data_IF_552371225922
#
_entry.id   IF_552371225922
#
_cell.length_a   1.000
_cell.length_b   1.000
_cell.length_c   1.000
_cell.angle_alpha   90.00
_cell.angle_beta   90.00
_cell.angle_gamma   90.00
#
_symmetry.space_group_name_H-M   'P 1'
#
loop_
_entity.id
_entity.type
_entity.pdbx_description
1 polymer ?
#
# COMPACT_ATOMS: atom_id res chain seq x y z
N UNK A 1 118.09 -7.38 -56.38
CA UNK A 1 117.48 -8.26 -57.09
C UNK A 1 116.23 -8.40 -56.40
N UNK A 2 115.08 -7.17 -56.80
CA UNK A 2 113.99 -7.26 -58.04
C UNK A 2 112.97 -8.27 -57.46
N UNK A 3 111.74 -7.50 -57.91
CA UNK A 3 110.54 -7.66 -57.36
C UNK A 3 109.89 -8.39 -56.20
N UNK A 4 108.65 -8.51 -55.66
CA UNK A 4 107.22 -7.85 -56.31
C UNK A 4 106.23 -8.61 -55.02
N UNK A 5 105.40 -8.15 -54.61
CA UNK A 5 104.22 -7.07 -55.03
C UNK A 5 103.04 -6.35 -54.00
N UNK A 6 102.12 -5.68 -54.14
CA UNK A 6 101.13 -5.62 -53.58
C UNK A 6 101.06 -5.14 -51.86
N UNK A 7 100.26 -4.06 -51.83
CA UNK A 7 99.51 -3.48 -50.52
C UNK A 7 98.33 -4.30 -49.99
N UNK A 8 97.45 -4.83 -49.24
CA UNK A 8 96.38 -4.57 -48.71
C UNK A 8 96.13 -4.14 -46.96
N UNK A 9 95.16 -3.57 -47.33
CA UNK A 9 94.94 -2.77 -46.03
C UNK A 9 93.99 -3.61 -44.98
N UNK A 10 94.46 -3.78 -43.68
CA UNK A 10 93.92 -4.53 -42.68
C UNK A 10 92.75 -3.45 -42.15
N UNK A 11 91.61 -3.65 -42.03
CA UNK A 11 90.58 -3.44 -41.20
C UNK A 11 90.25 -4.50 -40.51
N UNK A 12 89.89 -3.47 -39.25
CA UNK A 12 89.46 -4.20 -38.12
C UNK A 12 87.73 -4.16 -37.83
N UNK A 13 87.34 -5.34 -37.68
CA UNK A 13 85.43 -5.28 -37.67
C UNK A 13 85.49 -5.38 -36.20
N UNK A 14 85.27 -4.56 -35.80
CA UNK A 14 84.71 -5.10 -34.39
C UNK A 14 82.73 -5.36 -34.27
N UNK A 15 82.81 -6.55 -33.76
CA UNK A 15 81.35 -6.95 -33.81
C UNK A 15 80.18 -6.13 -32.54
N UNK A 16 79.71 -5.29 -32.65
CA UNK A 16 79.25 -5.30 -31.90
C UNK A 16 77.45 -5.90 -31.70
N UNK A 17 76.87 -6.06 -31.15
CA UNK A 17 75.47 -6.95 -31.03
C UNK A 17 74.50 -5.70 -30.65
N UNK A 18 73.82 -5.37 -31.42
CA UNK A 18 72.61 -4.71 -31.02
C UNK A 18 71.41 -5.67 -30.85
N UNK A 19 71.27 -6.21 -29.28
CA UNK A 19 69.90 -6.34 -28.33
C UNK A 19 69.02 -5.36 -29.24
N UNK A 20 68.31 -5.45 -30.46
CA UNK A 20 66.76 -4.94 -30.98
C UNK A 20 65.77 -5.28 -29.86
N UNK A 21 65.37 -4.57 -28.71
CA UNK A 21 64.17 -4.77 -28.28
C UNK A 21 63.10 -4.42 -29.16
N UNK A 22 62.07 -5.36 -29.81
CA UNK A 22 61.07 -5.32 -30.20
C UNK A 22 60.00 -4.76 -29.03
N UNK A 23 59.47 -3.11 -29.29
CA UNK A 23 58.35 -2.95 -28.58
C UNK A 23 57.36 -4.08 -28.76
N UNK A 24 57.02 -4.94 -28.64
CA UNK A 24 55.74 -5.45 -28.56
C UNK A 24 54.69 -4.34 -28.00
N UNK A 25 53.80 -3.61 -28.33
CA UNK A 25 53.40 -2.99 -28.37
C UNK A 25 51.78 -3.34 -27.08
N UNK A 26 52.30 -3.30 -25.65
CA UNK A 26 51.15 -4.00 -24.81
C UNK A 26 49.99 -3.53 -24.99
N UNK A 27 48.93 -4.81 -25.81
CA UNK A 27 47.58 -4.63 -26.47
C UNK A 27 46.53 -4.27 -25.05
N UNK A 28 46.13 -3.37 -24.95
CA UNK A 28 45.48 -2.89 -23.69
C UNK A 28 43.63 -2.56 -24.26
N UNK A 29 42.81 -2.91 -22.95
CA UNK A 29 41.48 -3.00 -24.16
C UNK A 29 41.16 -1.68 -23.39
N UNK A 30 40.47 -1.31 -24.02
CA UNK A 30 40.24 0.34 -24.78
C UNK A 30 38.57 0.48 -24.66
N UNK A 31 37.57 1.30 -23.82
CA UNK A 31 36.29 1.62 -23.45
C UNK A 31 35.84 2.87 -24.30
N UNK A 32 35.05 2.96 -25.64
CA UNK A 32 35.03 4.01 -26.12
C UNK A 32 33.61 3.98 -25.92
N UNK A 33 32.78 3.54 -25.60
CA UNK A 33 31.34 4.18 -25.28
C UNK A 33 30.78 2.65 -24.58
N UNK A 34 29.85 3.12 -23.18
CA UNK A 34 28.65 2.37 -22.86
C UNK A 34 27.11 2.99 -23.09
N UNK A 35 26.56 2.03 -23.92
CA UNK A 35 25.36 3.03 -24.54
C UNK A 35 24.53 1.64 -23.24
N UNK A 36 22.83 2.43 -23.46
CA UNK A 36 21.89 1.80 -22.60
C UNK A 36 21.48 0.55 -23.76
N UNK A 37 20.77 -0.74 -23.56
CA UNK A 37 20.28 -1.74 -24.64
C UNK A 37 18.68 -1.55 -24.76
N UNK A 38 18.08 -1.06 -25.55
CA UNK A 38 18.80 0.14 -26.64
C UNK A 38 18.57 1.79 -26.40
N UNK A 39 19.35 2.24 -26.66
CA UNK A 39 19.50 3.70 -26.40
C UNK A 39 20.54 4.46 -26.13
N UNK A 40 21.24 5.70 -26.23
CA UNK A 40 22.11 6.14 -26.44
C UNK A 40 23.44 6.00 -25.05
N UNK A 41 24.63 6.92 -25.57
CA UNK A 41 25.45 6.90 -24.60
C UNK A 41 25.13 7.32 -23.19
N UNK A 42 25.43 6.25 -22.28
CA UNK A 42 25.72 6.48 -20.87
C UNK A 42 26.61 7.18 -19.65
N UNK A 43 26.37 8.62 -19.57
CA UNK A 43 27.03 9.16 -18.61
C UNK A 43 26.37 8.82 -17.28
N UNK A 44 25.45 9.04 -17.09
CA UNK A 44 24.53 8.07 -15.86
C UNK A 44 23.37 7.07 -16.08
N UNK A 45 23.09 6.33 -15.09
CA UNK A 45 22.16 5.04 -15.94
C UNK A 45 20.79 5.03 -14.22
N UNK A 46 20.35 4.25 -14.33
CA UNK A 46 19.72 3.47 -13.11
C UNK A 46 19.69 1.90 -12.86
N UNK A 47 19.62 1.53 -11.79
CA UNK A 47 19.71 -0.10 -11.66
C UNK A 47 18.67 -0.60 -12.43
N UNK A 48 19.28 -2.17 -12.29
CA UNK A 48 18.46 -2.84 -14.01
C UNK A 48 18.58 -2.39 -14.91
N UNK A 49 19.32 -1.23 -15.81
CA UNK A 49 19.37 -0.86 -16.85
C UNK A 49 20.52 -1.79 -17.45
N UNK A 50 20.27 -2.53 -18.29
CA UNK A 50 21.35 -3.42 -19.30
C UNK A 50 21.77 -2.00 -20.17
N UNK A 51 23.28 -2.66 -20.26
CA UNK A 51 24.02 -1.56 -20.62
C UNK A 51 25.05 -2.75 -21.59
N UNK A 52 25.25 -2.36 -23.17
CA UNK A 52 26.27 -2.61 -24.22
C UNK A 52 27.64 -2.04 -23.79
N UNK A 53 29.00 -2.59 -23.94
CA UNK A 53 30.01 -1.82 -23.42
C UNK A 53 30.57 -2.07 -24.65
N UNK A 54 31.20 -0.87 -25.52
CA UNK A 54 31.50 -1.25 -27.36
C UNK A 54 33.42 -0.55 -27.02
N UNK A 55 33.94 -0.73 -27.53
CA UNK A 55 35.39 -0.41 -27.61
C UNK A 55 36.18 -1.54 -28.69
N UNK A 56 37.60 -1.57 -27.94
CA UNK A 56 38.51 -2.56 -28.92
C UNK A 56 39.23 -3.77 -27.64
N UNK A 57 39.81 -4.63 -27.96
CA UNK A 57 40.05 -5.78 -27.20
C UNK A 57 40.24 -6.23 -26.12
N UNK A 58 38.27 -6.19 -25.82
CA UNK A 58 37.43 -6.82 -25.23
C UNK A 58 37.35 -7.98 -24.86
N UNK A 59 37.82 -8.99 -26.13
CA UNK A 59 37.71 -10.02 -25.58
C UNK A 59 38.02 -10.75 -24.58
N UNK A 60 37.72 -11.81 -24.52
CA UNK A 60 38.15 -12.65 -23.03
C UNK A 60 37.98 -11.83 -21.50
N UNK A 61 36.49 -11.53 -21.65
CA UNK A 61 36.08 -10.68 -20.50
C UNK A 61 36.30 -12.12 -19.30
N UNK A 62 36.89 -11.46 -18.12
CA UNK A 62 36.82 -12.48 -17.25
C UNK A 62 35.59 -11.69 -15.72
N UNK A 63 36.09 -11.02 -15.52
CA UNK A 63 34.96 -10.09 -14.42
C UNK A 63 34.69 -8.22 -14.80
N UNK A 64 33.63 -7.78 -14.18
CA UNK A 64 33.07 -7.14 -13.97
C UNK A 64 33.02 -6.33 -12.27
N UNK A 65 33.67 -5.36 -12.25
CA UNK A 65 33.78 -5.16 -10.71
C UNK A 65 32.79 -3.30 -10.91
N UNK A 66 32.17 -3.36 -9.91
CA UNK A 66 31.14 -1.89 -9.69
C UNK A 66 31.90 -1.94 -8.08
N UNK A 67 31.83 -0.51 -7.89
CA UNK A 67 32.55 0.48 -6.84
C UNK A 67 34.00 -0.58 -6.40
N UNK A 68 34.59 -1.34 -7.05
CA UNK A 68 35.43 -2.31 -6.33
C UNK A 68 34.96 -2.99 -5.14
N UNK A 69 34.11 -3.07 -5.29
CA UNK A 69 32.91 -4.60 -4.30
C UNK A 69 32.32 -5.13 -5.04
N UNK A 70 31.31 -4.81 -5.57
CA UNK A 70 30.32 -5.60 -6.82
C UNK A 70 30.67 -6.48 -7.75
N UNK A 71 30.57 -7.84 -8.04
CA UNK A 71 31.24 -8.35 -8.98
C UNK A 71 29.74 -8.40 -9.40
N UNK A 72 29.88 -8.13 -10.70
CA UNK A 72 28.22 -8.31 -11.92
C UNK A 72 28.63 -8.75 -13.19
N UNK A 73 27.33 -10.10 -12.71
CA UNK A 73 27.25 -11.26 -13.73
C UNK A 73 27.02 -10.88 -14.84
N UNK A 74 27.64 -11.57 -15.63
CA UNK A 74 27.57 -11.38 -17.68
C UNK A 74 27.79 -12.93 -18.28
N UNK A 75 26.90 -12.52 -19.23
CA UNK A 75 27.10 -13.76 -20.56
C UNK A 75 28.14 -13.67 -21.28
N UNK A 76 28.99 -14.65 -21.14
CA UNK A 76 30.51 -14.47 -22.42
C UNK A 76 30.03 -14.86 -23.41
N UNK A 77 28.85 -15.56 -23.65
CA UNK A 77 28.41 -15.80 -25.20
C UNK A 77 27.81 -14.49 -25.55
N UNK A 78 27.48 -13.14 -25.14
CA UNK A 78 27.72 -11.73 -25.87
C UNK A 78 28.94 -11.04 -25.57
N UNK A 79 30.40 -11.90 -25.18
CA UNK A 79 31.47 -10.92 -25.38
C UNK A 79 32.06 -11.30 -26.58
N UNK A 80 32.25 -10.14 -27.43
CA UNK A 80 33.39 -9.83 -28.47
C UNK A 80 34.27 -9.14 -28.33
N UNK A 81 35.05 -9.52 -29.07
CA UNK A 81 36.33 -8.30 -29.08
C UNK A 81 36.12 -6.69 -29.22
N UNK A 82 35.06 -6.46 -29.46
CA UNK A 82 34.59 -4.94 -29.72
C UNK A 82 33.10 -4.71 -28.49
N UNK A 83 32.89 -5.51 -28.01
CA UNK A 83 31.55 -5.59 -27.50
C UNK A 83 31.27 -6.32 -26.27
N UNK A 84 30.59 -6.39 -25.23
CA UNK A 84 29.89 -7.24 -24.46
C UNK A 84 28.76 -6.66 -23.86
N UNK A 85 27.91 -7.28 -23.46
CA UNK A 85 26.09 -6.63 -22.25
C UNK A 85 26.07 -7.26 -20.97
N UNK A 86 26.30 -6.44 -20.32
CA UNK A 86 25.89 -6.91 -19.00
C UNK A 86 24.60 -5.68 -18.31
N UNK A 87 24.18 -5.93 -17.14
CA UNK A 87 23.14 -5.55 -16.47
C UNK A 87 23.50 -4.79 -15.46
N UNK A 88 22.85 -3.10 -14.54
CA UNK A 88 23.36 -2.73 -13.94
C UNK A 88 23.05 -3.11 -12.26
N UNK A 89 23.60 -3.78 -11.38
CA UNK A 89 22.95 -4.71 -10.33
C UNK A 89 22.79 -3.64 -9.28
N UNK A 90 21.94 -3.76 -8.30
CA UNK A 90 21.26 -3.13 -7.37
C UNK A 90 21.36 -3.84 -5.97
N UNK A 91 21.87 -3.90 -5.18
CA UNK A 91 21.87 -4.86 -3.99
C UNK A 91 22.25 -4.10 -2.78
N UNK A 92 21.75 -3.61 -1.77
CA UNK A 92 22.06 -2.88 -0.81
C UNK A 92 23.50 -3.71 0.52
N UNK A 93 23.24 -5.51 0.58
CA UNK A 93 24.28 -6.14 0.79
C UNK A 93 25.54 -6.07 0.70
N UNK A 94 25.23 -6.26 -0.47
CA UNK A 94 26.27 -6.23 -1.28
C UNK A 94 27.19 -4.88 -1.61
N UNK A 95 26.69 -3.52 -1.38
CA UNK A 95 27.60 -2.39 -0.85
C UNK A 95 26.98 -1.77 -1.77
N UNK A 96 26.00 -1.66 -2.58
CA UNK A 96 25.31 -0.66 -4.03
C UNK A 96 25.01 0.39 -3.42
N UNK A 97 25.20 1.41 -3.76
CA UNK A 97 25.34 2.87 -3.73
C UNK A 97 25.24 4.08 -4.85
N UNK A 98 23.89 4.93 -4.70
CA UNK A 98 23.83 6.16 -5.73
C UNK A 98 25.52 6.97 -6.21
N UNK A 99 25.11 7.51 -7.16
CA UNK A 99 26.08 8.73 -7.43
C UNK A 99 27.03 8.48 -8.21
N UNK A 100 28.30 8.72 -8.65
CA UNK A 100 29.60 8.82 -9.38
C UNK A 100 30.12 7.38 -8.47
N UNK A 101 30.25 6.55 -9.51
CA UNK A 101 31.16 5.43 -8.78
C UNK A 101 32.02 4.42 -9.63
N UNK A 102 33.00 3.92 -9.61
CA UNK A 102 34.30 3.48 -10.38
C UNK A 102 33.69 1.78 -11.01
N UNK A 103 33.12 2.07 -12.11
CA UNK A 103 33.37 0.62 -12.81
C UNK A 103 34.58 0.21 -13.85
N UNK A 104 34.81 -1.60 -13.08
CA UNK A 104 36.09 -2.00 -13.94
C UNK A 104 36.08 -3.07 -14.74
N UNK A 105 36.55 -3.34 -15.78
CA UNK A 105 36.16 -4.83 -16.91
C UNK A 105 37.74 -5.28 -16.54
N UNK A 106 37.95 -6.47 -16.62
CA UNK A 106 39.02 -7.33 -16.31
C UNK A 106 38.92 -8.28 -17.84
N UNK A 107 39.58 -7.83 -19.14
CA UNK A 107 39.46 -8.81 -19.89
C UNK A 107 41.16 -9.68 -20.15
N UNK A 108 41.10 -10.36 -21.19
CA UNK A 108 42.20 -11.14 -21.74
C UNK A 108 43.83 -9.98 -21.71
N UNK A 109 43.43 -8.76 -21.89
CA UNK A 109 44.47 -7.94 -22.78
C UNK A 109 45.17 -6.77 -21.44
N UNK A 110 43.61 -6.89 -20.34
CA UNK A 110 44.46 -5.92 -19.40
C UNK A 110 42.94 -6.05 -18.93
N UNK A 111 43.25 -4.52 -17.75
CA UNK A 111 41.89 -3.65 -16.98
C UNK A 111 41.95 -2.30 -17.82
N UNK A 112 40.23 -2.40 -17.50
CA UNK A 112 40.07 -0.55 -17.83
C UNK A 112 38.97 0.07 -16.96
N UNK A 113 39.13 0.95 -16.54
CA UNK A 113 38.11 1.51 -15.45
C UNK A 113 37.65 2.78 -16.23
N UNK A 114 36.16 2.75 -15.74
CA UNK A 114 35.53 4.18 -16.25
C UNK A 114 34.61 3.69 -14.98
N UNK A 115 34.07 5.67 -15.03
CA UNK A 115 33.08 5.87 -13.99
C UNK A 115 31.84 5.93 -14.31
N UNK A 116 30.50 5.90 -13.76
CA UNK A 116 29.20 5.44 -13.80
C UNK A 116 28.19 6.27 -13.05
N UNK A 117 27.55 7.07 -13.41
CA UNK A 117 26.83 7.94 -12.09
C UNK A 117 25.51 6.24 -12.19
N UNK A 118 25.07 6.27 -10.98
CA UNK A 118 23.97 5.45 -11.07
C UNK A 118 22.81 6.08 -9.97
N UNK A 119 21.70 6.59 -10.64
CA UNK A 119 20.62 7.73 -10.27
C UNK A 119 19.89 6.57 -9.18
N UNK A 120 18.83 7.48 -8.26
CA UNK A 120 18.09 6.59 -7.32
C UNK A 120 16.50 6.76 -8.37
N UNK A 121 16.25 5.57 -8.66
CA UNK A 121 14.85 5.58 -9.53
C UNK A 121 13.85 6.31 -8.16
N UNK A 122 12.71 7.20 -9.09
CA UNK A 122 11.36 7.13 -8.37
C UNK A 122 11.17 6.46 -7.09
N UNK A 123 10.42 6.81 -6.02
CA UNK A 123 10.00 6.14 -5.10
C UNK A 123 8.16 5.38 -5.68
N UNK A 124 8.10 4.62 -5.13
CA UNK A 124 6.47 4.06 -5.37
C UNK A 124 5.98 3.89 -3.93
N UNK A 125 4.58 4.36 -4.41
CA UNK A 125 3.66 3.62 -3.38
C UNK A 125 2.79 2.40 -3.50
N UNK A 126 2.76 1.13 -3.46
CA UNK A 126 2.18 0.04 -3.75
C UNK A 126 0.81 0.08 -2.66
N UNK A 127 0.93 0.23 -1.65
CA UNK A 127 -0.10 0.09 -0.43
C UNK A 127 0.02 0.62 0.49
N UNK A 128 -1.04 0.56 1.54
CA UNK A 128 -1.09 1.25 3.35
C UNK A 128 -1.64 -0.42 3.81
N UNK A 129 -1.09 -0.06 5.24
CA UNK A 129 -1.02 -1.27 6.25
C UNK A 129 -1.38 -0.41 7.32
N UNK A 130 -3.17 -0.21 8.46
CA UNK A 130 -4.10 -0.54 7.40
C UNK A 130 -4.76 -0.07 6.18
N UNK A 131 -5.42 -0.98 5.06
CA UNK A 131 -5.60 -0.34 3.67
C UNK A 131 -6.78 1.22 4.01
N UNK A 132 -7.62 0.96 4.71
CA UNK A 132 -8.67 1.88 5.45
C UNK A 132 -7.99 2.48 6.85
N UNK A 133 -7.28 3.57 6.19
CA UNK A 133 -6.74 4.10 7.67
C UNK A 133 -7.69 4.94 8.70
N UNK A 134 -6.78 5.15 9.64
CA UNK A 134 -7.67 5.59 11.14
C UNK A 134 -6.56 6.94 11.58
N UNK A 135 -7.34 8.20 11.23
CA UNK A 135 -6.32 9.24 11.73
C UNK A 135 -6.30 9.19 13.05
N UNK A 136 -4.94 9.49 13.78
CA UNK A 136 -4.24 9.46 15.03
C UNK A 136 -3.58 8.12 15.03
N UNK A 137 -4.01 7.53 14.34
CA UNK A 137 -2.95 6.38 14.49
C UNK A 137 -1.70 5.47 13.78
N UNK A 138 -0.59 5.04 13.28
CA UNK A 138 0.14 5.24 12.50
C UNK A 138 -0.32 4.52 11.38
N UNK A 139 0.30 4.63 10.28
CA UNK A 139 0.15 3.81 9.21
C UNK A 139 1.21 3.50 8.50
N UNK A 140 1.04 2.19 7.75
CA UNK A 140 2.55 1.86 7.02
C UNK A 140 2.04 1.79 6.15
N UNK A 141 3.07 2.49 4.86
CA UNK A 141 3.35 2.50 3.86
C UNK A 141 4.24 1.61 3.24
N UNK A 142 3.80 0.93 2.23
CA UNK A 142 4.60 -0.32 1.34
C UNK A 142 4.48 0.13 0.02
N UNK A 143 6.47 -0.17 -0.34
CA UNK A 143 6.47 0.87 -2.01
C UNK A 143 7.74 0.40 -2.05
N UNK A 144 8.68 0.92 -3.00
CA UNK A 144 10.01 0.76 -3.74
C UNK A 144 10.47 2.24 -3.20
N UNK A 145 12.13 2.13 -3.50
CA UNK A 145 12.77 3.56 -3.95
C UNK A 145 13.13 4.16 -2.49
N UNK A 146 12.61 3.78 -1.03
CA UNK A 146 12.52 4.58 -0.18
C UNK A 146 13.77 5.13 0.40
N UNK A 147 14.87 5.02 -0.22
CA UNK A 147 16.37 5.30 -0.10
C UNK A 147 16.48 7.33 0.30
N UNK A 148 16.89 7.47 1.50
CA UNK A 148 17.47 9.24 2.01
C UNK A 148 15.87 10.21 2.06
N UNK A 149 15.23 9.33 1.93
CA UNK A 149 13.63 10.10 2.12
C UNK A 149 13.34 11.82 2.79
N UNK A 150 14.08 12.58 2.69
CA UNK A 150 13.76 13.88 2.69
C UNK A 150 12.62 14.45 3.59
N UNK A 151 11.44 14.11 3.00
CA UNK A 151 10.10 14.76 3.26
C UNK A 151 8.92 13.48 3.04
N UNK A 152 7.97 13.71 4.46
CA UNK A 152 6.70 13.10 4.03
C UNK A 152 5.57 14.57 3.93
N UNK A 153 5.11 14.62 3.57
CA UNK A 153 3.68 15.49 3.40
C UNK A 153 2.42 14.34 3.25
N UNK A 154 1.04 15.49 4.22
CA UNK A 154 0.00 14.99 4.06
C UNK A 154 -0.81 16.34 3.81
N UNK A 155 -1.74 16.65 2.63
CA UNK A 155 -2.21 17.60 2.24
C UNK A 155 -1.25 18.81 2.53
N UNK A 156 -0.26 18.38 2.15
CA UNK A 156 1.15 19.90 2.25
C UNK A 156 1.30 19.95 3.10
N UNK A 157 1.09 19.32 4.42
CA UNK A 157 1.59 19.78 5.79
C UNK A 157 2.60 18.24 6.52
N UNK A 158 3.66 18.57 6.63
CA UNK A 158 4.90 17.52 7.25
C UNK A 158 4.30 16.18 8.15
N UNK A 159 4.62 15.39 7.65
CA UNK A 159 4.03 14.13 9.17
C UNK A 159 5.61 14.15 9.54
N UNK A 160 5.39 13.35 10.54
CA UNK A 160 6.13 12.09 12.03
C UNK A 160 6.30 11.18 10.85
N UNK A 161 7.38 10.45 10.55
CA UNK A 161 7.66 8.98 9.99
C UNK A 161 9.17 8.60 10.68
N UNK A 162 9.03 6.94 10.11
CA UNK A 162 10.10 6.60 10.58
C UNK A 162 10.35 5.36 9.03
N UNK A 163 11.71 5.48 8.51
CA UNK A 163 11.86 4.46 7.37
C UNK A 163 12.39 3.11 7.56
N UNK A 164 11.61 2.67 7.57
CA UNK A 164 12.17 0.57 8.35
C UNK A 164 13.07 0.16 7.33
N UNK A 165 12.47 0.29 5.96
CA UNK A 165 13.63 -0.50 4.82
C UNK A 165 13.64 0.87 3.86
N UNK A 166 14.18 0.46 2.80
CA UNK A 166 13.80 1.04 1.60
C UNK A 166 12.41 0.58 0.70
N UNK A 167 11.71 -0.50 0.90
CA UNK A 167 10.31 -0.39 0.76
C UNK A 167 9.12 -0.55 1.98
N UNK A 168 9.86 0.09 3.12
CA UNK A 168 8.34 0.43 4.15
C UNK A 168 8.75 1.30 5.10
N UNK A 169 8.03 2.22 5.30
CA UNK A 169 7.96 3.57 6.17
C UNK A 169 6.75 3.50 6.92
N UNK A 170 6.88 3.71 8.10
CA UNK A 170 5.65 4.13 9.01
C UNK A 170 5.24 5.82 9.32
N UNK A 171 4.50 6.14 9.25
CA UNK A 171 4.01 7.56 9.16
C UNK A 171 2.94 7.42 10.90
N UNK A 172 3.40 9.04 11.51
CA UNK A 172 2.12 9.36 12.10
C UNK A 172 0.94 9.73 11.63
N UNK A 173 0.28 9.60 11.42
CA UNK A 173 -0.97 10.01 10.47
C UNK A 173 -1.76 11.01 11.99
N UNK A 174 -1.58 12.40 11.54
CA UNK A 174 -2.68 13.15 12.34
C UNK A 174 -4.03 12.61 12.25
N UNK A 175 -4.64 12.75 13.89
CA UNK A 175 -5.84 12.85 14.37
C UNK A 175 -6.93 13.45 13.51
N UNK A 176 -6.47 14.39 13.06
CA UNK A 176 -7.32 15.81 12.18
C UNK A 176 -7.49 15.79 10.90
N UNK A 177 -6.84 14.69 10.24
CA UNK A 177 -6.16 14.19 8.78
C UNK A 177 -7.77 13.65 8.14
N UNK A 178 -8.13 14.53 7.11
CA UNK A 178 -9.21 14.23 6.11
C UNK A 178 -8.93 13.08 4.88
N UNK A 179 -10.31 12.98 4.58
CA UNK A 179 -10.37 11.71 3.90
C UNK A 179 -10.12 12.19 2.34
N UNK A 180 -9.06 12.05 1.60
CA UNK A 180 -8.70 12.17 0.05
C UNK A 180 -7.52 12.80 0.45
N UNK A 181 -6.74 13.03 1.66
CA UNK A 181 -5.48 13.53 1.76
C UNK A 181 -4.55 13.36 0.69
N UNK A 182 -3.94 14.26 -0.05
CA UNK A 182 -2.83 13.82 -1.22
C UNK A 182 -1.38 13.29 0.19
N UNK A 183 -1.33 12.17 0.60
CA UNK A 183 -0.05 11.84 0.85
C UNK A 183 0.91 11.85 -0.02
N UNK A 184 2.15 12.40 -0.11
CA UNK A 184 3.83 12.78 -0.72
C UNK A 184 4.73 12.44 -0.30
N UNK A 185 5.72 11.54 -0.33
CA UNK A 185 7.31 11.00 -0.25
C UNK A 185 7.90 11.78 -1.44
N UNK A 186 9.10 12.40 -0.62
CA UNK A 186 10.04 12.69 -1.30
C UNK A 186 10.90 12.03 -0.70
N UNK A 187 12.11 11.90 -2.29
CA UNK A 187 13.83 11.65 -2.19
C UNK A 187 14.27 11.58 -3.50
N UNK A 188 15.69 12.13 -3.15
CA UNK A 188 16.69 12.31 -4.44
C UNK A 188 15.73 11.46 -5.69
N UNK A 189 15.80 10.86 -5.86
CA UNK A 189 14.85 10.16 -7.00
C UNK A 189 13.37 10.75 -7.73
N UNK A 190 13.50 11.59 -6.68
CA UNK A 190 11.98 12.32 -6.93
C UNK A 190 11.00 12.00 -5.92
N UNK A 191 9.66 12.33 -6.34
CA UNK A 191 8.03 11.86 -5.96
C UNK A 191 7.52 10.93 -5.93
N UNK A 192 6.52 10.22 -5.01
CA UNK A 192 5.40 9.56 -4.96
C UNK A 192 4.35 10.04 -4.68
N UNK A 193 3.15 10.11 -5.12
CA UNK A 193 2.05 10.29 -4.41
C UNK A 193 0.83 9.59 -3.84
N UNK A 194 -0.32 9.54 -2.96
CA UNK A 194 -1.26 8.37 -3.48
C UNK A 194 -2.31 9.30 -2.12
N UNK A 195 -3.43 9.39 -2.63
CA UNK A 195 -4.60 9.79 -1.74
C UNK A 195 -4.76 8.61 -0.92
N UNK A 196 -4.87 9.32 0.68
CA UNK A 196 -5.44 8.29 1.57
C UNK A 196 -7.28 9.23 1.89
N UNK A 197 -7.42 7.60 1.70
CA UNK A 197 -8.65 7.51 2.46
C UNK A 197 -9.33 6.66 3.87
N UNK A 198 -10.26 7.39 4.25
CA UNK A 198 -10.62 7.27 5.87
C UNK A 198 -12.03 6.57 5.68
N UNK A 199 -12.36 5.62 6.83
CA UNK A 199 -13.86 5.22 6.65
C UNK A 199 -14.71 6.70 7.29
N UNK A 200 -15.64 6.92 6.51
CA UNK A 200 -16.89 7.82 7.19
C UNK A 200 -17.75 7.38 8.37
N UNK A 201 -17.30 7.28 9.14
CA UNK A 201 -18.13 6.79 10.66
C UNK A 201 -19.01 7.85 10.93
N UNK A 202 -20.57 7.88 10.98
CA UNK A 202 -21.73 8.62 11.75
C UNK A 202 -21.97 8.16 13.12
N UNK A 203 -22.32 8.41 14.12
CA UNK A 203 -22.46 7.86 15.31
C UNK A 203 -24.23 8.32 15.62
N UNK A 204 -24.83 7.32 15.09
CA UNK A 204 -26.21 7.48 15.18
C UNK A 204 -26.98 7.95 16.63
N UNK A 205 -26.58 6.87 17.43
CA UNK A 205 -26.95 6.81 18.98
C UNK A 205 -25.64 5.93 19.78
N UNK A 206 -25.60 6.28 21.22
CA UNK A 206 -25.15 6.16 22.21
C UNK A 206 -25.02 6.08 23.57
N UNK A 207 -27.20 6.07 23.57
CA UNK A 207 -27.90 6.34 24.50
C UNK A 207 -27.00 6.97 25.87
N UNK A 208 -25.98 7.47 25.81
CA UNK A 208 -25.35 8.34 26.65
C UNK A 208 -25.62 10.12 26.46
N UNK A 209 -26.10 10.56 25.37
CA UNK A 209 -26.51 11.96 25.02
C UNK A 209 -25.83 11.81 23.72
N UNK A 210 -25.38 11.08 22.85
CA UNK A 210 -24.24 11.70 21.81
C UNK A 210 -24.77 11.37 20.73
N UNK A 211 -24.36 11.38 19.71
CA UNK A 211 -24.99 10.73 18.25
C UNK A 211 -26.01 11.67 17.12
N UNK A 212 -26.72 11.77 16.54
CA UNK A 212 -27.49 12.43 15.40
C UNK A 212 -28.75 11.89 15.82
N UNK A 213 -29.23 11.24 16.85
CA UNK A 213 -30.71 10.44 16.95
C UNK A 213 -30.81 10.35 18.64
N UNK A 214 -30.91 11.07 19.84
CA UNK A 214 -30.73 10.73 20.94
C UNK A 214 -32.32 10.52 21.41
N UNK A 215 -32.98 10.72 20.81
CA UNK A 215 -34.71 10.87 21.47
C UNK A 215 -35.54 9.69 20.70
N UNK A 216 -34.96 8.45 21.47
CA UNK A 216 -36.01 6.96 20.98
C UNK A 216 -36.60 6.36 21.34
N UNK A 217 -37.85 6.18 20.71
CA UNK A 217 -39.47 5.56 21.28
C UNK A 217 -39.67 4.07 20.86
N UNK A 218 -40.58 3.52 21.50
CA UNK A 218 -40.79 2.24 21.27
C UNK A 218 -42.40 2.22 20.61
N UNK A 219 -42.46 1.04 19.73
CA UNK A 219 -43.90 1.17 19.09
C UNK A 219 -44.19 -0.91 18.86
N UNK A 220 -45.48 -0.80 18.32
CA UNK A 220 -46.44 -2.23 18.38
C UNK A 220 -46.40 -3.15 19.55
N UNK A 221 -45.71 -4.59 18.95
CA UNK A 221 -46.00 -5.31 20.06
C UNK A 221 -45.00 -5.45 21.48
N UNK A 222 -44.64 -4.38 21.82
CA UNK A 222 -43.72 -3.60 23.08
C UNK A 222 -43.95 -4.36 24.32
N UNK A 223 -43.35 -4.91 25.39
CA UNK A 223 -43.65 -4.80 26.65
C UNK A 223 -42.50 -4.17 27.33
N UNK A 224 -41.48 -3.64 27.27
CA UNK A 224 -40.87 -2.62 28.05
C UNK A 224 -39.88 -2.19 26.68
N UNK A 225 -39.17 -1.12 26.92
CA UNK A 225 -38.34 0.05 26.61
C UNK A 225 -37.82 0.56 27.16
N UNK A 226 -36.58 1.07 27.47
CA UNK A 226 -35.51 1.78 28.17
C UNK A 226 -34.10 2.20 27.06
N UNK A 227 -33.58 3.02 27.67
CA UNK A 227 -32.62 3.97 26.86
C UNK A 227 -31.46 4.28 27.80
N UNK A 228 -31.70 3.80 29.32
CA UNK A 228 -31.09 4.30 30.40
C UNK A 228 -30.44 3.47 31.41
N UNK A 229 -30.44 2.01 30.94
CA UNK A 229 -29.98 0.98 31.41
C UNK A 229 -28.38 1.09 31.55
N UNK A 230 -28.00 1.17 32.32
CA UNK A 230 -26.48 1.14 32.94
C UNK A 230 -25.87 -0.26 32.53
N UNK A 231 -24.62 -0.43 32.41
CA UNK A 231 -23.36 -1.06 32.05
C UNK A 231 -23.62 -1.65 31.00
N UNK A 232 -23.77 -1.17 29.73
CA UNK A 232 -23.22 -1.22 28.37
C UNK A 232 -21.63 -0.94 27.99
N UNK A 233 -21.51 -1.79 26.37
CA UNK A 233 -20.24 -1.45 26.62
C UNK A 233 -19.25 0.12 26.35
N UNK A 234 -19.79 1.01 26.62
CA UNK A 234 -20.10 2.72 26.92
C UNK A 234 -21.70 2.66 27.04
N UNK A 235 -21.40 2.93 29.09
CA UNK A 235 -22.15 3.62 29.66
C UNK A 235 -23.50 3.12 29.43
N UNK A 236 -24.55 3.41 29.08
CA UNK A 236 -25.86 3.44 29.10
C UNK A 236 -26.17 2.67 27.92
N UNK A 237 -26.78 1.92 27.83
CA UNK A 237 -27.92 1.20 26.83
C UNK A 237 -29.24 0.66 26.47
N UNK A 238 -29.78 0.81 25.26
CA UNK A 238 -31.71 0.46 24.81
C UNK A 238 -31.46 -1.02 25.24
N UNK A 239 -32.65 -1.52 25.82
CA UNK A 239 -33.07 -2.91 26.08
C UNK A 239 -34.78 -2.50 25.14
N UNK A 240 -35.08 -3.05 24.70
CA UNK A 240 -36.44 -3.57 24.17
C UNK A 240 -36.69 -5.34 24.66
N UNK A 241 -37.69 -5.45 25.36
CA UNK A 241 -38.40 -6.79 25.80
C UNK A 241 -39.99 -6.96 25.15
N UNK A 242 -39.99 -7.98 24.11
CA UNK A 242 -40.92 -8.77 24.02
C UNK A 242 -40.99 -9.96 24.55
N UNK A 243 -42.91 -10.01 24.88
CA UNK A 243 -43.10 -11.43 25.86
C UNK A 243 -43.66 -12.08 24.73
N UNK A 244 -44.16 -12.03 23.70
CA UNK A 244 -44.64 -12.86 22.84
C UNK A 244 -46.26 -12.77 21.94
N UNK A 245 -46.02 -11.12 22.63
CA UNK A 245 -47.46 -10.72 21.74
C UNK A 245 -47.57 -10.30 20.19
N UNK A 246 -48.77 -10.87 19.61
CA UNK A 246 -48.59 -10.70 17.93
C UNK A 246 -50.15 -9.89 17.87
N UNK A 247 -50.55 -8.43 18.71
CA UNK A 247 -51.59 -8.25 18.52
C UNK A 247 -51.08 -7.70 17.41
N UNK A 248 -50.17 -6.52 17.27
CA UNK A 248 -50.22 -6.32 15.30
C UNK A 248 -48.93 -6.60 14.56
N UNK A 249 -48.32 -8.11 15.21
CA UNK A 249 -47.53 -8.08 14.28
C UNK A 249 -46.54 -7.79 13.75
N UNK A 250 -45.74 -7.21 14.57
CA UNK A 250 -44.73 -6.09 14.71
C UNK A 250 -44.62 -5.23 15.92
N UNK A 251 -43.07 -5.24 16.12
CA UNK A 251 -42.33 -4.31 17.29
C UNK A 251 -40.99 -3.54 16.78
N UNK A 252 -41.36 -2.79 17.96
CA UNK A 252 -39.73 -1.68 17.23
C UNK A 252 -39.15 -0.82 17.93
N UNK A 253 -38.20 -0.19 17.97
CA UNK A 253 -37.75 1.60 18.32
C UNK A 253 -36.94 1.97 17.31
N UNK A 254 -37.02 3.83 17.69
CA UNK A 254 -36.61 4.25 16.47
C UNK A 254 -36.70 5.76 17.21
N UNK A 255 -35.47 6.67 17.05
CA UNK A 255 -35.34 7.65 17.07
C UNK A 255 -35.72 8.79 15.81
N UNK A 256 -36.82 8.19 14.96
CA UNK A 256 -38.01 9.30 13.85
C UNK A 256 -36.67 8.93 12.44
N UNK A 257 -37.57 8.90 11.71
CA UNK A 257 -36.89 9.92 10.38
C UNK A 257 -36.35 11.62 10.40
N UNK A 258 -35.56 11.66 9.59
CA UNK A 258 -35.43 13.11 8.97
C UNK A 258 -34.63 13.70 8.09
N UNK A 259 -33.34 14.41 8.18
CA UNK A 259 -31.97 14.27 7.23
C UNK A 259 -31.18 12.72 7.10
N UNK A 260 -30.56 12.69 6.05
CA UNK A 260 -30.03 11.58 6.15
C UNK A 260 -28.77 11.67 6.45
N UNK A 261 -28.14 10.18 6.66
CA UNK A 261 -26.88 10.00 7.42
C UNK A 261 -25.73 10.42 6.96
N UNK A 262 -25.76 10.35 5.74
CA UNK A 262 -24.58 10.20 4.80
C UNK A 262 -24.56 11.37 3.88
N UNK A 263 -23.34 11.65 3.29
CA UNK A 263 -23.38 12.63 2.09
C UNK A 263 -23.68 11.88 0.91
N UNK A 264 -24.41 12.62 -0.39
CA UNK A 264 -24.88 12.55 -1.64
C UNK A 264 -23.11 11.64 -2.38
N UNK A 265 -22.37 11.65 -1.76
CA UNK A 265 -21.03 10.74 -2.11
C UNK A 265 -20.77 9.39 -2.24
N UNK A 266 -21.85 8.97 -0.71
CA UNK A 266 -21.25 7.77 -0.38
C UNK A 266 -22.84 6.62 -0.70
N UNK A 267 -22.75 6.22 -1.66
CA UNK A 267 -23.69 6.10 -2.71
C UNK A 267 -23.41 4.84 -2.95
N UNK A 268 -22.87 3.90 -2.42
CA UNK A 268 -22.52 2.50 -2.90
C UNK A 268 -23.12 1.52 -1.35
N UNK A 269 -24.13 0.54 -1.53
CA UNK A 269 -24.82 -0.10 -0.79
C UNK A 269 -23.16 -0.81 -0.41
N UNK A 270 -22.43 -1.80 -0.94
CA UNK A 270 -21.63 -2.29 -0.84
C UNK A 270 -20.10 -2.03 -0.34
N UNK A 271 -19.94 -0.57 0.10
CA UNK A 271 -19.02 0.07 0.51
C UNK A 271 -19.99 0.28 2.39
N UNK A 272 -21.16 0.43 2.39
CA UNK A 272 -21.90 0.92 3.78
C UNK A 272 -22.21 -0.34 4.22
N UNK A 273 -21.86 -0.09 5.85
CA UNK A 273 -22.40 -0.63 6.55
C UNK A 273 -23.03 -0.06 8.03
N UNK A 274 -23.48 -0.97 8.69
CA UNK A 274 -24.40 -0.60 10.11
C UNK A 274 -23.42 -1.38 11.03
N UNK A 275 -22.55 -0.88 12.16
CA UNK A 275 -21.65 -1.42 13.37
C UNK A 275 -23.18 -0.68 14.24
N UNK A 276 -23.24 -2.10 15.10
CA UNK A 276 -24.09 -1.71 16.46
C UNK A 276 -23.49 -2.89 17.30
N UNK A 277 -23.30 -2.80 18.96
CA UNK A 277 -23.32 -3.46 19.78
C UNK A 277 -24.48 -4.08 20.00
N UNK A 278 -23.98 -5.47 20.30
CA UNK A 278 -25.48 -6.01 20.86
C UNK A 278 -24.98 -6.72 21.94
N UNK A 279 -26.57 -7.00 22.71
CA UNK A 279 -26.53 -8.14 23.81
C UNK A 279 -27.68 -8.77 23.37
N UNK A 280 -28.23 -10.12 24.94
CA UNK A 280 -29.89 -10.29 25.17
C UNK A 280 -29.64 -10.64 26.71
N UNK A 281 -30.99 -11.17 26.86
CA UNK A 281 -31.20 -12.09 27.88
C UNK A 281 -31.23 -13.41 27.41
N UNK A 282 -30.99 -13.83 26.30
CA UNK A 282 -31.11 -15.56 25.82
C UNK A 282 -30.30 -15.22 24.64
N UNK A 283 -29.18 -16.84 24.32
CA UNK A 283 -29.35 -16.64 22.81
C UNK A 283 -30.01 -17.62 21.89
N UNK A 284 -30.23 -16.67 21.01
CA UNK A 284 -31.16 -17.13 19.62
C UNK A 284 -32.04 -15.80 19.86
N UNK A 285 -32.21 -15.14 20.89
CA UNK A 285 -32.84 -14.03 20.97
C UNK A 285 -33.01 -12.98 18.93
N UNK A 286 -33.81 -12.75 18.69
CA UNK A 286 -33.66 -12.06 17.22
C UNK A 286 -33.94 -10.97 17.14
N UNK A 287 -33.01 -10.46 16.40
CA UNK A 287 -32.97 -8.37 16.19
C UNK A 287 -33.73 -8.71 14.99
N UNK A 288 -34.29 -7.64 14.78
CA UNK A 288 -34.65 -7.27 13.90
C UNK A 288 -34.02 -5.49 13.31
N UNK A 289 -33.31 -5.60 12.61
CA UNK A 289 -32.61 -4.28 12.09
C UNK A 289 -33.36 -3.93 10.60
N UNK A 290 -34.01 -2.52 10.75
CA UNK A 290 -34.98 -2.34 9.48
C UNK A 290 -34.32 -0.53 9.18
N UNK A 291 -34.37 -0.06 7.92
CA UNK A 291 -33.90 1.14 7.09
C UNK A 291 -34.77 1.75 6.39
N UNK A 292 -35.19 2.58 6.56
CA UNK A 292 -36.04 3.74 6.05
C UNK A 292 -35.29 4.40 4.66
N UNK A 293 -35.64 4.93 3.62
CA UNK A 293 -34.95 5.99 3.29
C UNK A 293 -36.20 7.21 2.65
N UNK A 294 -35.54 7.95 2.86
CA UNK A 294 -36.26 9.59 2.11
C UNK A 294 -37.14 8.95 0.53
N UNK A 295 -36.84 7.95 0.20
CA UNK A 295 -37.77 7.84 -1.02
C UNK A 295 -38.88 6.86 -0.81
N UNK A 296 -39.40 6.83 0.80
CA UNK A 296 -40.66 6.08 1.15
C UNK A 296 -40.04 4.49 1.05
N UNK A 297 -38.84 3.50 0.79
CA UNK A 297 -38.40 2.41 0.62
C UNK A 297 -38.09 2.30 1.88
N UNK A 298 -38.08 0.53 2.31
CA UNK A 298 -37.94 0.04 3.53
C UNK A 298 -37.30 -1.21 3.42
N UNK A 299 -36.24 -1.42 4.32
CA UNK A 299 -35.77 -2.92 3.82
C UNK A 299 -35.36 -3.03 5.14
N UNK A 300 -34.80 -4.55 5.48
CA UNK A 300 -34.75 -5.10 7.02
C UNK A 300 -33.76 -6.12 6.83
N UNK A 301 -32.92 -6.63 7.73
CA UNK A 301 -32.03 -7.41 8.21
C UNK A 301 -32.23 -8.13 9.59
N UNK A 302 -32.39 -9.52 9.41
CA UNK A 302 -32.52 -9.88 10.61
C UNK A 302 -32.04 -11.06 11.23
N UNK A 303 -31.55 -11.22 12.33
CA UNK A 303 -30.29 -12.17 12.67
C UNK A 303 -30.87 -12.33 14.29
N UNK A 304 -29.83 -14.01 14.64
CA UNK A 304 -30.11 -13.88 15.61
C UNK A 304 -28.67 -14.05 17.04
N UNK A 305 -28.84 -13.44 18.00
CA UNK A 305 -27.45 -13.34 18.67
C UNK A 305 -26.80 -15.07 19.34
N UNK A 306 -26.01 -15.02 19.29
CA UNK A 306 -24.93 -16.32 19.43
C UNK A 306 -24.61 -16.16 20.49
N UNK A 307 -24.25 -15.20 21.56
CA UNK A 307 -24.09 -15.37 22.80
C UNK A 307 -24.73 -13.95 23.44
N UNK A 308 -24.77 -13.97 24.87
CA UNK A 308 -25.50 -12.91 25.78
C UNK A 308 -24.29 -11.63 25.80
N UNK A 309 -22.80 -12.12 25.69
CA UNK A 309 -21.95 -11.13 25.94
C UNK A 309 -21.91 -10.02 24.97
N UNK A 310 -21.46 -9.07 24.87
CA UNK A 310 -21.86 -7.61 24.46
C UNK A 310 -20.77 -7.69 23.56
N UNK A 311 -21.30 -7.26 21.82
CA UNK A 311 -20.41 -8.05 20.63
C UNK A 311 -20.44 -6.58 19.57
N UNK A 312 -19.85 -6.30 18.92
CA UNK A 312 -20.09 -5.70 17.86
C UNK A 312 -20.47 -6.62 16.42
N UNK A 313 -21.41 -6.02 16.37
CA UNK A 313 -22.36 -6.51 15.19
C UNK A 313 -21.80 -5.53 14.09
N UNK A 314 -21.27 -5.67 13.12
CA UNK A 314 -21.40 -5.46 11.53
C UNK A 314 -22.02 -6.15 10.78
N UNK A 315 -23.03 -5.00 10.04
CA UNK A 315 -23.94 -5.85 8.93
C UNK A 315 -23.53 -5.01 7.26
N UNK A 316 -23.70 -5.44 6.30
CA UNK A 316 -23.52 -4.76 5.07
C UNK A 316 -24.88 -4.47 4.63
N UNK A 317 -24.78 -2.87 4.14
CA UNK A 317 -26.42 -2.71 3.81
C UNK A 317 -26.41 -3.51 2.46
N UNK A 318 -25.55 -3.75 1.77
CA UNK A 318 -26.21 -4.63 0.82
C UNK A 318 -26.80 -5.79 1.20
N UNK A 319 -26.28 -6.07 2.02
CA UNK A 319 -27.08 -7.77 2.73
C UNK A 319 -28.51 -7.53 3.18
N UNK A 320 -29.41 -6.26 3.74
CA UNK A 320 -30.67 -6.13 3.63
C UNK A 320 -31.29 -6.43 2.34
N UNK A 321 -32.91 -6.91 2.77
CA UNK A 321 -33.98 -7.02 1.89
C UNK A 321 -35.26 -6.01 2.00
N UNK A 322 -35.63 -5.95 0.62
CA UNK A 322 -36.52 -4.99 0.41
C UNK A 322 -37.83 -5.48 1.62
N UNK A 323 -38.93 -5.15 1.87
CA UNK A 323 -40.01 -5.50 2.47
C UNK A 323 -39.67 -5.89 3.91
N UNK A 324 -39.36 -4.63 4.36
CA UNK A 324 -38.32 -5.25 5.79
C UNK A 324 -37.82 -6.10 5.82
N UNK A 325 -37.06 -6.52 5.32
CA UNK A 325 -36.51 -7.98 5.65
C UNK A 325 -36.93 -8.74 5.13
N UNK A 326 -38.56 -9.21 4.22
CA UNK A 326 -39.00 -9.93 3.92
C UNK A 326 -39.67 -10.66 2.75
N UNK A 327 -38.90 -9.56 2.31
CA UNK A 327 -38.84 -9.29 0.78
C UNK A 327 -37.91 -9.80 -0.24
N UNK A 328 -37.57 -10.03 -1.76
CA UNK A 328 -36.82 -11.48 -2.36
C UNK A 328 -35.56 -10.54 -2.82
N UNK A 329 -35.50 -9.18 -2.72
CA UNK A 329 -34.83 -7.86 -3.55
C UNK A 329 -33.70 -7.61 -2.42
N UNK A 330 -32.34 -8.13 -2.78
CA UNK A 330 -31.50 -7.45 -1.70
C UNK A 330 -30.79 -6.01 -2.03
N UNK A 331 -30.40 -5.31 -1.14
CA UNK A 331 -30.40 -4.21 -1.19
C UNK A 331 -29.25 -3.27 -1.50
N UNK A 332 -28.46 -4.66 -2.21
CA UNK A 332 -27.09 -4.07 -3.13
C UNK A 332 -27.22 -2.72 -3.79
N UNK A 333 -28.15 -2.35 -4.53
CA UNK A 333 -28.14 -1.38 -5.23
C UNK A 333 -29.12 0.03 -4.78
N UNK A 334 -29.15 -0.47 -3.12
CA UNK A 334 -29.56 0.58 -2.09
C UNK A 334 -28.59 2.04 -2.35
N UNK A 335 -28.90 3.08 -2.36
CA UNK A 335 -27.82 4.48 -2.23
C UNK A 335 -28.06 4.80 -0.42
N UNK A 336 -26.98 4.39 0.44
CA UNK A 336 -26.89 4.46 1.39
C UNK A 336 -27.00 6.19 2.27
N UNK A 337 -26.93 6.79 0.88
CA UNK A 337 -26.84 8.16 1.41
C UNK A 337 -28.21 8.53 1.56
N UNK A 338 -29.20 7.94 1.39
CA UNK A 338 -30.70 8.27 1.38
C UNK A 338 -31.32 7.75 2.39
N UNK A 339 -30.71 6.84 3.30
CA UNK A 339 -31.13 6.05 4.44
C UNK A 339 -31.02 7.56 5.52
N UNK A 340 -32.53 7.57 6.34
CA UNK A 340 -32.39 8.29 7.04
C UNK A 340 -33.29 8.18 8.50
N UNK A 341 -33.64 6.70 8.94
CA UNK A 341 -34.10 6.14 9.27
C UNK A 341 -33.44 5.15 9.78
N UNK A 342 -33.09 4.72 11.04
CA UNK A 342 -32.44 3.34 11.47
C UNK A 342 -33.47 2.41 12.62
N UNK A 343 -33.75 1.54 12.36
CA UNK A 343 -34.66 1.27 13.69
C UNK A 343 -34.17 -0.30 14.16
N UNK A 344 -34.86 -0.65 15.29
CA UNK A 344 -34.31 -1.71 15.96
C UNK A 344 -35.16 -2.74 16.98
N UNK A 345 -35.28 -3.63 16.75
CA UNK A 345 -36.87 -4.49 16.91
C UNK A 345 -36.67 -5.97 17.01
N UNK A 346 -37.12 -6.99 17.96
CA UNK A 346 -37.40 -8.49 17.66
C UNK A 346 -38.31 -8.85 16.58
N UNK A 347 -37.74 -9.64 15.95
CA UNK A 347 -38.33 -10.34 15.13
C UNK A 347 -39.26 -11.39 15.28
N UNK A 348 -40.47 -11.08 15.10
CA UNK A 348 -41.88 -12.06 15.37
C UNK A 348 -41.76 -13.49 14.16
N UNK A 349 -42.44 -14.25 15.07
CA UNK A 349 -42.69 -15.74 14.58
C UNK A 349 -41.79 -16.86 14.73
N UNK A 350 -40.69 -16.65 15.99
CA UNK A 350 -39.50 -18.06 16.21
C UNK A 350 -39.20 -17.75 17.65
N UNK A 351 -38.99 -18.68 17.96
CA UNK A 351 -38.38 -18.61 19.53
C UNK A 351 -36.84 -18.11 19.26
N UNK A 352 -36.33 -18.05 20.93
CA UNK A 352 -37.50 -17.95 22.04
C UNK A 352 -38.05 -16.68 22.69
N UNK A 353 -39.22 -17.13 22.78
CA UNK A 353 -40.25 -15.58 23.97
C UNK A 353 -40.57 -15.85 25.10
N UNK A 354 -40.19 -15.29 26.42
CA UNK A 354 -40.12 -13.89 25.79
C UNK A 354 -38.31 -13.51 25.68
N UNK A 355 -38.44 -12.48 24.93
CA UNK A 355 -36.48 -12.33 24.55
C UNK A 355 -36.61 -10.87 24.81
N UNK A 356 -35.30 -10.04 25.13
CA UNK A 356 -35.08 -8.61 25.72
C UNK A 356 -33.95 -8.35 25.09
N UNK A 357 -33.60 -7.97 23.49
CA UNK A 357 -32.28 -7.28 23.01
C UNK A 357 -32.10 -6.05 23.84
N UNK A 358 -30.67 -6.55 23.72
CA UNK A 358 -29.54 -5.49 24.41
C UNK A 358 -28.99 -4.46 23.63
N UNK A 359 -28.61 -3.36 22.89
CA UNK A 359 -28.60 -2.53 22.20
C UNK A 359 -27.78 -1.36 22.28
N UNK A 360 -26.37 -0.72 21.31
CA UNK A 360 -25.92 0.04 21.90
C UNK A 360 -24.79 0.58 20.45
N UNK A 361 -23.67 1.79 20.98
CA UNK A 361 -22.81 2.42 19.79
C UNK A 361 -23.43 2.44 18.38
N UNK A 362 -24.61 2.39 18.05
CA UNK A 362 -25.07 2.27 16.55
C UNK A 362 -24.48 3.53 15.95
N UNK A 363 -23.93 3.21 14.57
CA UNK A 363 -23.07 3.93 13.97
C UNK A 363 -23.56 3.32 12.49
N UNK A 364 -23.41 4.82 11.47
CA UNK A 364 -23.24 3.96 10.34
C UNK A 364 -22.23 4.37 9.33
N UNK A 365 -21.74 3.36 8.82
CA UNK A 365 -19.81 3.54 8.19
C UNK A 365 -19.83 3.00 6.75
N UNK A 366 -19.30 4.04 6.03
CA UNK A 366 -19.08 3.94 4.60
C UNK A 366 -17.37 4.14 4.52
N UNK A 367 -16.72 3.22 3.52
CA UNK A 367 -15.76 2.93 3.06
C UNK A 367 -15.23 2.83 2.06
#
# INVERSE_FOLDING_TARGET
MINKIKYSILVLLTLAAFTACQNDDMVTPNVDAMVAEPGDLLNQTFPSTKVRVEGENLKGLKKITLDDKIDISFNPNYNSDKSFIFTIPFDEKLGSRFGVQPITFLTAAGSVTKNIEILQPLPTILKTIPAVATPGFPLEIQGTWFYNVSSITLAGKAVSYSVNSSSSIIIGLPANAVSGSELVITTPGGKATKSIEFATVILVSDFDGNGLRTSWTSYGDVDSFSTNTAGGPTGNYATLVWTGSTANGYNGSSAGGGSNFLSTSNNDATRAFIDIDVSANVVGAQFAIQLNTIDGINYGYNFKVTDVNWTTKTISIADFKDNYGFGANSAATLDPSKINEIKVGIAQGDTPNPSAIKFDNIKIRYQ
#
